data_IF_833119602472
#
_entry.id   IF_833119602472
#
_cell.length_a   1.000
_cell.length_b   1.000
_cell.length_c   1.000
_cell.angle_alpha   90.00
_cell.angle_beta   90.00
_cell.angle_gamma   90.00
#
_symmetry.space_group_name_H-M   'P 1'
#
loop_
_entity.id
_entity.type
_entity.pdbx_description
1 polymer ?
#
# COMPACT_ATOMS: atom_id res chain seq x y z
N UNK A 1 3.92 -17.10 -14.38
CA UNK A 1 3.92 -18.01 -15.09
C UNK A 1 5.11 -19.13 -15.26
N UNK A 2 6.55 -18.61 -15.60
CA UNK A 2 7.69 -19.57 -15.57
C UNK A 2 7.84 -20.35 -14.10
N UNK A 3 8.04 -19.25 -13.45
CA UNK A 3 8.42 -20.26 -11.72
C UNK A 3 7.20 -21.50 -12.07
N UNK A 4 6.15 -21.09 -11.93
CA UNK A 4 5.17 -22.06 -11.18
C UNK A 4 5.32 -23.62 -12.48
N UNK A 5 5.55 -23.35 -13.66
CA UNK A 5 5.67 -24.36 -14.55
C UNK A 5 7.48 -24.86 -14.74
N UNK A 6 8.29 -24.31 -14.46
CA UNK A 6 9.57 -25.13 -14.40
C UNK A 6 9.73 -25.32 -12.92
N UNK A 7 8.98 -25.10 -12.13
CA UNK A 7 9.29 -25.09 -10.49
C UNK A 7 10.76 -25.47 -10.17
N UNK A 8 12.09 -24.39 -10.72
CA UNK A 8 13.39 -24.66 -10.32
C UNK A 8 13.71 -23.73 -9.09
N UNK A 9 14.70 -24.13 -8.42
CA UNK A 9 15.14 -22.90 -7.56
C UNK A 9 15.70 -21.45 -7.89
N UNK A 10 15.14 -20.54 -7.53
CA UNK A 10 16.33 -19.19 -7.90
C UNK A 10 16.42 -18.56 -6.59
N UNK A 11 17.60 -17.69 -6.90
CA UNK A 11 17.85 -17.23 -5.66
C UNK A 11 17.33 -16.02 -5.54
N UNK A 12 17.34 -15.05 -4.54
CA UNK A 12 16.57 -13.58 -3.91
C UNK A 12 16.89 -12.59 -5.25
N UNK A 13 18.03 -12.45 -5.77
CA UNK A 13 18.27 -11.60 -6.67
C UNK A 13 17.60 -12.20 -7.68
N UNK A 14 17.31 -12.93 -8.42
CA UNK A 14 16.35 -13.21 -9.39
C UNK A 14 14.74 -13.00 -8.78
N UNK A 15 14.50 -13.35 -7.64
CA UNK A 15 13.60 -12.92 -7.54
C UNK A 15 12.91 -11.59 -7.50
N UNK A 16 13.87 -10.52 -7.03
CA UNK A 16 13.65 -9.39 -7.37
C UNK A 16 13.35 -8.62 -8.84
N UNK A 17 14.61 -9.34 -9.88
CA UNK A 17 14.44 -9.12 -11.01
C UNK A 17 13.35 -9.59 -12.03
N UNK A 18 12.91 -10.72 -11.26
CA UNK A 18 11.45 -11.09 -11.70
C UNK A 18 10.20 -10.24 -11.27
N UNK A 19 10.20 -9.29 -9.85
CA UNK A 19 9.17 -8.19 -9.25
C UNK A 19 8.63 -9.34 -8.52
N UNK A 20 9.19 -10.29 -7.56
CA UNK A 20 8.71 -11.64 -6.73
C UNK A 20 8.91 -10.69 -5.50
N UNK A 21 9.95 -9.69 -5.26
CA UNK A 21 9.93 -9.27 -3.64
C UNK A 21 10.64 -7.79 -4.77
N UNK A 22 10.27 -6.50 -3.44
CA UNK A 22 10.85 -5.86 -3.95
C UNK A 22 12.20 -4.78 -3.41
N UNK A 23 12.54 -6.08 -2.51
CA UNK A 23 14.11 -5.21 -1.66
C UNK A 23 14.78 -6.77 -1.36
N UNK A 24 15.78 -7.39 -1.74
CA UNK A 24 17.07 -7.98 -1.01
C UNK A 24 18.00 -7.19 -0.26
N UNK A 25 18.46 -7.75 0.52
CA UNK A 25 19.27 -7.10 2.04
C UNK A 25 19.91 -8.52 2.38
N UNK A 26 20.96 -8.64 3.11
CA UNK A 26 21.29 -9.21 3.87
C UNK A 26 20.66 -9.59 4.95
N UNK A 27 20.92 -11.49 5.09
CA UNK A 27 19.78 -12.32 6.26
C UNK A 27 19.51 -11.84 7.80
N UNK A 28 20.76 -11.23 7.67
CA UNK A 28 20.92 -10.20 9.50
C UNK A 28 20.08 -8.91 9.21
N UNK A 29 19.87 -8.29 8.37
CA UNK A 29 19.13 -6.92 7.93
C UNK A 29 17.47 -7.22 7.39
N UNK A 30 17.11 -8.09 7.31
CA UNK A 30 15.77 -8.25 7.16
C UNK A 30 14.62 -7.99 8.15
N UNK A 31 14.83 -8.19 9.55
CA UNK A 31 14.00 -7.80 10.20
C UNK A 31 13.99 -6.91 10.79
N UNK A 32 15.26 -5.53 10.77
CA UNK A 32 15.44 -4.42 10.47
C UNK A 32 14.59 -3.51 9.75
N UNK A 33 14.97 -4.01 8.46
CA UNK A 33 14.32 -3.35 6.80
C UNK A 33 12.83 -3.65 7.31
N UNK A 34 12.18 -4.92 7.63
CA UNK A 34 10.70 -4.98 7.62
C UNK A 34 10.19 -3.95 8.74
N UNK A 35 10.88 -4.02 9.90
CA UNK A 35 10.61 -3.18 10.47
C UNK A 35 10.35 -1.68 10.36
N UNK A 36 11.52 -0.73 9.54
CA UNK A 36 11.35 0.51 8.91
C UNK A 36 10.53 0.27 8.23
N UNK A 37 10.15 -0.56 7.29
CA UNK A 37 9.31 -0.49 6.37
C UNK A 37 7.85 -0.51 7.03
N UNK A 38 7.12 -1.02 7.91
CA UNK A 38 6.33 -1.14 8.56
C UNK A 38 6.27 -0.01 9.25
N UNK A 39 6.80 0.64 9.90
CA UNK A 39 6.95 1.82 10.28
C UNK A 39 6.31 3.26 9.44
N UNK A 40 7.05 3.30 8.21
CA UNK A 40 6.78 4.29 7.63
C UNK A 40 5.77 4.21 7.03
N UNK A 41 5.07 2.52 6.44
CA UNK A 41 3.66 3.04 6.51
C UNK A 41 2.72 3.02 7.19
N UNK A 42 2.64 2.77 8.58
CA UNK A 42 1.93 3.20 9.85
C UNK A 42 2.47 4.58 10.02
N UNK A 43 2.78 5.67 9.89
CA UNK A 43 3.08 6.73 9.82
C UNK A 43 1.88 7.53 9.08
N UNK A 44 2.11 6.79 7.73
CA UNK A 44 1.00 7.24 6.66
C UNK A 44 -0.63 7.17 7.47
N UNK A 45 -2.12 8.49 6.83
CA UNK A 45 -2.81 8.26 7.25
C UNK A 45 -3.86 6.55 7.22
N UNK A 46 -4.22 6.03 8.28
CA UNK A 46 -4.75 4.57 8.37
C UNK A 46 -6.07 4.54 7.22
N UNK A 47 -7.13 5.14 7.01
CA UNK A 47 -7.77 5.24 6.17
C UNK A 47 -7.52 5.21 4.56
N UNK A 48 -6.84 6.07 4.77
CA UNK A 48 -5.96 6.33 3.10
C UNK A 48 -5.07 4.74 2.92
N UNK A 49 -4.12 4.18 3.71
CA UNK A 49 -3.73 3.36 3.59
C UNK A 49 -5.07 1.37 3.35
N UNK A 50 -6.24 2.05 4.00
CA UNK A 50 -7.10 1.09 4.14
C UNK A 50 -7.76 0.88 2.47
N UNK A 51 -7.95 2.22 2.22
CA UNK A 51 -8.43 2.90 1.04
C UNK A 51 -7.89 2.11 -0.02
N UNK A 52 -6.63 2.55 0.22
CA UNK A 52 -5.57 2.00 -1.35
C UNK A 52 -5.58 0.31 -1.27
N UNK A 53 -5.37 -0.30 -0.53
CA UNK A 53 -5.50 -1.46 -0.13
C UNK A 53 -7.10 -2.17 -0.78
N UNK A 54 -8.58 -1.63 -0.63
CA UNK A 54 -9.18 -1.82 -0.68
C UNK A 54 -9.70 -2.11 -2.48
N UNK A 55 -9.23 -0.62 -2.85
CA UNK A 55 -9.51 -0.10 -4.42
C UNK A 55 -8.40 -0.67 -5.51
N UNK A 56 -6.97 -1.22 -4.94
CA UNK A 56 -6.32 -1.75 -5.62
C UNK A 56 -7.45 -3.12 -5.93
N UNK A 57 -6.68 -4.30 -4.80
CA UNK A 57 -8.04 -5.50 -5.06
C UNK A 57 -9.39 -5.18 -5.76
N UNK A 58 -9.95 -4.31 -5.55
CA UNK A 58 -11.34 -3.82 -6.17
C UNK A 58 -11.07 -4.05 -8.13
N UNK A 59 -9.82 -2.66 -8.28
CA UNK A 59 -9.64 -2.89 -9.85
C UNK A 59 -9.21 -3.69 -10.30
N UNK A 60 -8.51 -5.08 -9.99
CA UNK A 60 -7.63 -6.24 -9.96
C UNK A 60 -8.45 -7.24 -10.29
N UNK A 61 -9.35 -6.98 -9.58
CA UNK A 61 -10.53 -7.95 -9.78
C UNK A 61 -11.78 -7.91 -10.79
N UNK A 62 -11.88 -6.32 -10.95
CA UNK A 62 -12.51 -5.25 -11.96
C UNK A 62 -12.01 -5.85 -13.22
N UNK A 63 -11.00 -6.03 -13.50
CA UNK A 63 -10.17 -6.24 -14.79
C UNK A 63 -10.07 -7.80 -15.03
N UNK A 64 -10.59 -8.90 -14.31
CA UNK A 64 -11.07 -9.72 -14.56
C UNK A 64 -12.25 -10.26 -15.20
N UNK A 65 -13.01 -9.64 -14.32
CA UNK A 65 -14.34 -9.78 -14.91
C UNK A 65 -15.19 -8.10 -15.45
N UNK A 66 -14.60 -7.54 -16.09
CA UNK A 66 -14.62 -6.25 -16.75
C UNK A 66 -16.26 -5.04 -16.07
N UNK A 67 -15.89 -5.07 -14.47
CA UNK A 67 -16.57 -4.66 -13.69
C UNK A 67 -15.98 -3.53 -13.17
N UNK A 68 -17.22 -1.95 -13.75
CA UNK A 68 -16.51 -0.64 -13.27
C UNK A 68 -17.00 -0.57 -11.93
N UNK A 69 -16.40 0.08 -11.58
CA UNK A 69 -16.53 0.92 -10.13
C UNK A 69 -17.96 1.64 -10.18
N UNK A 70 -18.73 1.07 -8.54
CA UNK A 70 -20.43 1.39 -9.24
C UNK A 70 -20.50 2.89 -8.04
N UNK A 71 -21.89 3.29 -8.07
CA UNK A 71 -21.36 4.85 -7.69
C UNK A 71 -21.01 4.93 -6.49
N UNK A 72 -21.03 4.14 -5.39
CA UNK A 72 -21.14 3.89 -3.82
C UNK A 72 -19.66 3.69 -3.72
N UNK A 73 -18.74 3.06 -4.62
CA UNK A 73 -17.05 2.95 -4.72
C UNK A 73 -16.95 4.00 -5.24
N UNK A 74 -17.28 5.34 -6.26
CA UNK A 74 -16.43 6.15 -6.63
C UNK A 74 -16.83 7.32 -5.23
N UNK A 75 -18.21 7.66 -4.48
CA UNK A 75 -18.33 8.52 -3.92
C UNK A 75 -17.40 8.30 -2.62
N UNK A 76 -17.58 6.89 -2.44
CA UNK A 76 -15.86 6.27 -1.15
C UNK A 76 -14.77 6.62 -1.58
N UNK A 77 -13.90 6.61 -2.56
CA UNK A 77 -13.00 7.41 -3.06
C UNK A 77 -12.62 8.58 -2.49
N UNK A 78 -13.82 9.94 -2.62
CA UNK A 78 -13.56 11.39 -2.43
C UNK A 78 -13.62 11.35 -1.12
N UNK A 79 -14.59 10.47 0.03
CA UNK A 79 -14.86 10.40 1.18
C UNK A 79 -13.71 11.09 2.23
N UNK A 80 -12.22 10.45 1.73
CA UNK A 80 -11.71 10.92 2.55
C UNK A 80 -11.07 12.85 3.13
N UNK A 81 -12.20 13.44 1.89
CA UNK A 81 -11.44 14.60 2.54
C UNK A 81 -12.36 15.15 3.13
N UNK A 82 -13.62 14.61 3.62
CA UNK A 82 -14.55 14.87 4.85
C UNK A 82 -13.88 14.70 6.38
N UNK A 83 -12.75 13.71 6.02
CA UNK A 83 -12.42 12.90 7.76
C UNK A 83 -11.21 14.10 8.22
N UNK A 84 -11.45 13.53 9.23
CA UNK A 84 -10.73 14.68 10.50
C UNK A 84 -9.21 14.10 10.06
N UNK A 85 -8.75 13.37 9.71
CA UNK A 85 -7.13 12.91 9.43
C UNK A 85 -7.21 13.84 8.04
N UNK A 86 -7.58 14.10 7.15
CA UNK A 86 -7.87 14.52 6.10
C UNK A 86 -7.11 16.13 6.61
N UNK A 87 -8.21 17.11 7.30
CA UNK A 87 -8.22 17.83 8.23
C UNK A 87 -6.92 18.44 8.71
N UNK A 88 -6.09 16.86 9.74
CA UNK A 88 -5.03 17.10 10.55
C UNK A 88 -3.94 16.97 9.59
N UNK A 89 -3.94 16.38 8.34
CA UNK A 89 -2.61 16.38 7.47
C UNK A 89 -2.91 17.58 7.13
N UNK A 90 -4.01 18.13 6.11
CA UNK A 90 -3.61 19.65 5.90
C UNK A 90 -3.25 20.62 6.81
N UNK A 91 -3.74 20.56 7.61
CA UNK A 91 -3.04 21.72 8.46
C UNK A 91 -1.48 21.65 9.21
N UNK A 92 -1.29 20.29 9.66
CA UNK A 92 0.07 19.82 9.63
C UNK A 92 0.93 20.01 8.45
N UNK A 93 0.88 20.10 7.28
CA UNK A 93 1.24 20.68 6.25
C UNK A 93 1.91 21.86 5.99
N UNK A 94 0.33 22.76 6.20
CA UNK A 94 0.51 24.05 6.18
C UNK A 94 1.87 25.09 7.13
N UNK A 95 1.91 24.20 8.43
CA UNK A 95 2.37 24.25 9.51
C UNK A 95 3.90 23.71 9.99
N UNK A 96 4.41 22.89 8.21
CA UNK A 96 5.28 22.35 8.35
C UNK A 96 5.84 21.21 9.63
N UNK A 97 4.73 20.87 9.99
CA UNK A 97 4.88 19.83 10.88
C UNK A 97 4.48 18.42 10.65
N UNK A 98 4.74 16.97 11.40
CA UNK A 98 4.31 16.00 11.07
C UNK A 98 3.01 15.74 11.28
N UNK A 99 1.66 14.61 10.97
CA UNK A 99 0.84 15.16 11.66
C UNK A 99 0.66 13.66 12.34
N UNK A 100 -0.49 13.80 13.00
CA UNK A 100 -0.88 12.64 14.25
C UNK A 100 -1.94 12.30 13.57
N UNK A 101 -2.31 11.16 12.83
CA UNK A 101 -3.44 10.33 12.02
C UNK A 101 -4.23 9.60 13.43
N UNK A 102 -5.37 9.18 13.29
CA UNK A 102 -6.22 9.11 14.27
C UNK A 102 -7.63 7.50 13.35
N UNK A 103 -7.36 8.03 12.24
CA UNK A 103 -7.76 6.41 11.44
C UNK A 103 -9.53 7.16 11.10
N UNK A 104 -10.14 8.28 11.49
CA UNK A 104 -11.34 8.99 11.43
C UNK A 104 -11.71 10.42 10.50
#
# INVERSE_FOLDING_TARGET
LEILFEARIFDSEEAKIKGLVNKVVPDNEVELEVYETALRISEGAPLVNRWHKKFVDRIIDGVKVAKPLNQSELSEGFACFDTHDFKMGYQAFLNKQKPKFEGR
#
